data_IF_846792683413
#
_entry.id   IF_846792683413
#
_cell.length_a   1.000
_cell.length_b   1.000
_cell.length_c   1.000
_cell.angle_alpha   90.00
_cell.angle_beta   90.00
_cell.angle_gamma   90.00
#
_symmetry.space_group_name_H-M   'P 1'
#
loop_
_entity.id
_entity.type
_entity.pdbx_description
1 polymer ?
#
# COMPACT_ATOMS: atom_id res chain seq x y z
N UNK A 1 -13.29 5.72 -1.42
CA UNK A 1 -13.42 5.79 -3.14
C UNK A 1 -11.32 6.58 -3.24
N UNK A 2 -10.94 5.37 -4.72
CA UNK A 2 -10.25 5.98 -4.87
C UNK A 2 -9.99 6.28 -6.17
N UNK A 3 -9.74 7.34 -6.96
CA UNK A 3 -9.68 7.87 -8.47
C UNK A 3 -8.55 8.10 -9.30
N UNK A 4 -8.18 7.86 -10.22
CA UNK A 4 -7.29 7.67 -11.22
C UNK A 4 -7.43 8.28 -12.14
N UNK A 5 -6.79 9.36 -13.05
CA UNK A 5 -7.36 10.58 -13.86
C UNK A 5 -6.37 10.87 -14.28
N UNK A 6 -6.63 10.66 -15.58
CA UNK A 6 -5.23 10.41 -16.58
C UNK A 6 -4.24 10.36 -16.59
N UNK A 7 -3.58 9.38 -15.22
CA UNK A 7 -2.40 9.50 -14.98
C UNK A 7 -1.50 8.73 -15.66
N UNK A 8 -0.33 9.41 -16.20
CA UNK A 8 1.00 8.57 -16.84
C UNK A 8 2.01 9.08 -15.96
N UNK A 9 3.18 7.56 -16.03
CA UNK A 9 4.44 7.74 -15.64
C UNK A 9 5.23 7.44 -16.48
N UNK A 10 6.77 7.23 -17.10
CA UNK A 10 7.78 7.55 -17.72
C UNK A 10 8.95 7.50 -16.74
N UNK A 11 9.82 6.44 -17.41
CA UNK A 11 11.35 6.05 -16.62
C UNK A 11 12.06 6.11 -17.89
N UNK A 12 12.46 7.67 -17.75
CA UNK A 12 13.81 7.72 -19.11
C UNK A 12 12.63 6.94 -20.81
N UNK A 13 12.76 5.93 -21.27
CA UNK A 13 12.37 5.81 -22.28
C UNK A 13 11.40 4.86 -22.36
N UNK A 14 10.77 4.63 -21.06
CA UNK A 14 10.08 3.47 -20.80
C UNK A 14 8.67 4.28 -20.02
N UNK A 15 7.68 4.14 -21.15
CA UNK A 15 6.37 4.34 -20.44
C UNK A 15 5.88 3.54 -19.76
N UNK A 16 6.13 3.25 -18.28
CA UNK A 16 5.52 2.32 -17.77
C UNK A 16 4.00 2.71 -17.49
N UNK A 17 3.13 3.69 -17.40
CA UNK A 17 1.86 3.77 -17.09
C UNK A 17 1.39 4.68 -18.23
N UNK A 18 0.23 4.30 -18.86
CA UNK A 18 -0.37 5.76 -20.06
C UNK A 18 -1.04 6.30 -19.75
N UNK A 19 -1.86 7.27 -19.51
CA UNK A 19 -3.08 8.04 -19.37
C UNK A 19 -4.29 7.24 -18.72
N UNK A 20 -3.56 6.59 -17.68
CA UNK A 20 -4.66 5.20 -16.94
C UNK A 20 -5.57 6.10 -16.22
N UNK A 21 -7.43 5.45 -16.59
CA UNK A 21 -8.07 6.14 -15.47
C UNK A 21 -9.22 5.12 -15.02
N UNK A 22 -9.47 5.31 -13.37
CA UNK A 22 -10.26 4.38 -12.79
C UNK A 22 -10.67 4.77 -11.71
N UNK A 23 -12.03 4.26 -11.56
CA UNK A 23 -12.24 4.02 -10.40
C UNK A 23 -12.44 3.48 -9.40
N UNK A 24 -12.45 3.55 -7.79
CA UNK A 24 -12.46 2.22 -7.09
C UNK A 24 -13.07 2.66 -6.04
N UNK A 25 -14.82 1.79 -5.85
CA UNK A 25 -15.30 2.77 -4.98
C UNK A 25 -15.53 1.93 -3.72
N UNK A 26 -16.07 2.24 -2.82
CA UNK A 26 -15.58 1.90 -1.48
C UNK A 26 -16.44 0.63 -1.17
N UNK A 27 -15.67 -0.13 -0.23
CA UNK A 27 -15.73 -1.89 -0.31
C UNK A 27 -15.71 -2.79 -1.42
N UNK A 28 -15.43 -2.07 -2.63
CA UNK A 28 -14.85 -2.87 -3.64
C UNK A 28 -13.46 -4.03 -3.61
N UNK A 29 -13.30 -4.80 -4.03
CA UNK A 29 -12.20 -5.52 -4.63
C UNK A 29 -12.44 -5.07 -5.82
N UNK A 30 -10.79 -4.72 -6.48
CA UNK A 30 -10.48 -4.48 -7.49
C UNK A 30 -8.71 -5.57 -7.66
N UNK A 31 -8.84 -6.16 -8.86
CA UNK A 31 -7.94 -7.22 -9.05
C UNK A 31 -7.47 -6.54 -10.31
N UNK A 32 -6.27 -6.29 -10.42
CA UNK A 32 -4.68 -5.18 -11.10
C UNK A 32 -4.28 -6.70 -12.02
N UNK A 33 -4.32 -6.67 -13.12
CA UNK A 33 -4.08 -8.37 -13.40
C UNK A 33 -3.34 -7.80 -14.87
N UNK A 34 -2.30 -8.25 -14.86
CA UNK A 34 -1.05 -7.95 -16.41
C UNK A 34 0.12 -8.76 -16.66
N UNK A 35 1.05 -8.69 -17.31
CA UNK A 35 2.19 -9.36 -17.40
C UNK A 35 3.40 -8.61 -16.72
N UNK A 36 4.54 -9.40 -16.03
CA UNK A 36 5.45 -8.58 -15.59
C UNK A 36 5.81 -7.56 -16.45
N UNK A 37 6.07 -6.42 -15.54
CA UNK A 37 6.46 -5.26 -16.45
C UNK A 37 5.55 -4.19 -17.31
N UNK A 38 4.30 -4.63 -16.68
CA UNK A 38 3.16 -3.94 -17.53
C UNK A 38 2.52 -2.75 -16.79
N UNK A 39 3.37 -2.40 -15.89
CA UNK A 39 3.32 -1.10 -15.09
C UNK A 39 2.40 -0.79 -13.78
N UNK A 40 2.03 -2.19 -13.58
CA UNK A 40 1.34 -2.47 -12.24
C UNK A 40 1.73 -2.04 -10.81
N UNK A 41 3.04 -2.62 -11.13
CA UNK A 41 3.84 -2.05 -9.42
C UNK A 41 3.74 -0.62 -9.33
N UNK A 42 4.14 0.45 -10.33
CA UNK A 42 4.30 1.57 -10.20
C UNK A 42 2.61 2.17 -10.05
N UNK A 43 1.36 1.67 -11.01
CA UNK A 43 0.86 1.99 -10.67
C UNK A 43 -0.14 1.98 -9.34
N UNK A 44 0.39 1.32 -8.73
CA UNK A 44 0.46 0.70 -6.78
C UNK A 44 1.00 1.85 -6.56
N UNK A 45 2.51 2.02 -6.89
CA UNK A 45 3.15 3.06 -5.84
C UNK A 45 2.71 4.46 -6.27
N UNK A 46 2.08 4.89 -7.22
CA UNK A 46 1.58 6.34 -7.45
C UNK A 46 0.14 5.94 -6.93
N UNK A 47 -0.79 5.37 -6.58
CA UNK A 47 -1.75 4.88 -5.97
C UNK A 47 -1.89 5.52 -4.70
N UNK A 48 -0.59 4.22 -3.89
CA UNK A 48 -0.14 4.66 -2.28
C UNK A 48 0.49 5.98 -2.17
N UNK A 49 1.12 7.00 -2.65
CA UNK A 49 1.64 8.36 -2.75
C UNK A 49 3.38 8.17 -2.96
N UNK A 50 3.44 6.97 -3.08
CA UNK A 50 5.09 7.06 -2.18
C UNK A 50 5.63 7.56 -4.36
N UNK A 51 4.78 7.76 -5.43
CA UNK A 51 5.92 8.18 -6.42
C UNK A 51 4.83 9.17 -6.67
N UNK A 52 5.20 10.31 -7.33
CA UNK A 52 4.81 11.55 -7.99
C UNK A 52 3.86 10.63 -9.73
N UNK A 53 2.71 10.65 -10.46
CA UNK A 53 2.86 10.38 -11.81
C UNK A 53 3.28 12.21 -12.39
N UNK A 54 3.37 11.89 -13.86
CA UNK A 54 4.08 12.31 -14.34
C UNK A 54 3.19 13.79 -14.87
N UNK A 55 2.01 12.74 -14.86
CA UNK A 55 0.80 13.73 -15.23
C UNK A 55 -0.57 13.03 -14.46
N UNK A 56 -1.69 13.88 -14.87
CA UNK A 56 -2.90 13.09 -13.89
C UNK A 56 -3.00 13.23 -12.62
N UNK A 57 -4.04 12.87 -12.22
CA UNK A 57 -4.35 12.97 -10.63
C UNK A 57 -4.51 11.58 -10.43
N UNK A 58 -4.08 11.46 -8.69
CA UNK A 58 -4.84 9.98 -8.20
C UNK A 58 -5.26 10.77 -6.55
N UNK A 59 -6.56 10.73 -6.70
CA UNK A 59 -7.61 11.15 -5.72
C UNK A 59 -7.82 10.21 -4.75
N UNK A 60 -7.85 10.01 -3.13
CA UNK A 60 -8.30 9.46 -2.12
C UNK A 60 -9.41 10.10 -1.27
N UNK A 61 -10.92 10.03 -1.56
CA UNK A 61 -12.23 10.48 -1.37
C UNK A 61 -11.93 12.01 -1.88
N UNK A 62 -11.28 12.35 -2.64
CA UNK A 62 -11.53 13.50 -3.44
C UNK A 62 -10.02 14.59 -3.36
N UNK A 63 -9.55 13.53 -2.50
CA UNK A 63 -8.19 14.23 -2.19
C UNK A 63 -6.90 14.13 -2.68
N UNK A 64 -6.02 14.64 -3.52
CA UNK A 64 -5.06 14.22 -4.24
C UNK A 64 -4.23 13.07 -2.75
N UNK A 65 -3.55 12.52 -3.06
CA UNK A 65 -2.55 11.64 -2.23
C UNK A 65 -1.34 11.85 -2.50
N UNK A 66 -0.78 12.45 -3.18
CA UNK A 66 0.89 12.66 -2.85
C UNK A 66 1.15 13.94 -1.96
N UNK A 67 2.06 13.67 -1.35
CA UNK A 67 2.63 14.75 -0.44
C UNK A 67 1.37 14.96 0.22
N UNK A 68 0.62 14.05 0.55
CA UNK A 68 -0.86 14.64 1.56
C UNK A 68 -0.91 13.26 2.81
N UNK A 69 -0.55 13.82 3.89
CA UNK A 69 -0.31 12.51 4.99
C UNK A 69 -1.64 12.73 5.16
N UNK A 70 -2.73 13.35 5.17
CA UNK A 70 -4.64 12.98 5.43
C UNK A 70 -4.73 11.73 4.27
N UNK A 71 -4.68 12.32 3.59
CA UNK A 71 -5.18 11.03 2.40
C UNK A 71 -4.52 9.77 2.13
N UNK A 72 -2.99 10.20 2.76
CA UNK A 72 -2.45 8.53 2.72
C UNK A 72 -2.59 7.84 4.42
N UNK A 73 -3.00 8.87 5.32
CA UNK A 73 -3.50 7.86 6.54
C UNK A 73 -5.11 7.11 6.41
N UNK A 74 -5.58 7.55 5.16
CA UNK A 74 -6.94 6.73 4.43
C UNK A 74 -6.47 5.35 3.71
N UNK A 75 -5.08 5.01 3.64
CA UNK A 75 -4.87 3.83 2.79
C UNK A 75 -3.59 2.86 3.39
N UNK A 76 -3.27 2.14 2.86
CA UNK A 76 -2.52 1.03 3.50
C UNK A 76 -1.96 0.36 2.63
N UNK A 77 -0.67 0.76 2.13
CA UNK A 77 0.21 -0.08 1.19
C UNK A 77 1.21 -1.28 1.70
N UNK A 78 1.09 -2.46 0.97
CA UNK A 78 1.69 -3.75 0.99
C UNK A 78 2.66 -4.16 0.36
N UNK A 79 3.78 -3.74 0.41
CA UNK A 79 4.63 -4.39 -0.48
C UNK A 79 5.04 -5.75 -0.87
N UNK A 80 5.65 -5.59 -2.30
CA UNK A 80 6.17 -7.57 -2.13
C UNK A 80 7.40 -7.17 -1.48
N UNK A 81 8.53 -6.37 -1.23
CA UNK A 81 9.54 -6.19 -0.72
C UNK A 81 8.96 -6.24 1.00
N UNK A 82 8.55 -6.50 1.02
CA UNK A 82 7.91 -6.20 2.69
C UNK A 82 9.35 -6.09 3.83
N UNK A 83 9.16 -4.62 4.18
CA UNK A 83 10.81 -4.89 5.28
C UNK A 83 10.13 -5.47 6.51
N UNK A 84 10.56 -6.15 7.08
CA UNK A 84 10.68 -6.62 8.74
C UNK A 84 11.91 -6.47 9.46
N UNK A 85 12.24 -5.35 10.28
CA UNK A 85 13.47 -5.67 10.85
C UNK A 85 13.65 -6.76 11.38
N UNK A 86 15.25 -6.99 11.62
CA UNK A 86 15.79 -8.56 12.17
C UNK A 86 15.21 -8.52 13.36
N UNK A 87 14.98 -9.67 13.86
CA UNK A 87 14.41 -9.58 15.78
C UNK A 87 13.20 -9.51 15.91
N UNK A 88 12.29 -8.32 14.98
CA UNK A 88 11.14 -8.30 15.95
C UNK A 88 9.79 -9.21 15.51
N UNK A 89 9.24 -9.29 16.21
CA UNK A 89 8.19 -10.49 16.45
C UNK A 89 6.50 -9.16 15.76
N UNK A 90 5.91 -10.24 15.68
CA UNK A 90 4.59 -9.43 15.27
C UNK A 90 3.78 -8.51 16.02
N UNK A 91 4.20 -8.72 17.49
CA UNK A 91 3.95 -7.97 18.37
C UNK A 91 4.39 -6.42 18.60
N UNK A 92 6.32 -6.50 18.31
CA UNK A 92 6.95 -5.92 17.97
C UNK A 92 6.56 -4.71 16.27
N UNK A 93 5.60 -5.39 15.68
CA UNK A 93 5.69 -4.44 14.17
C UNK A 93 4.50 -3.87 14.63
N UNK A 94 3.34 -4.08 15.36
CA UNK A 94 1.95 -3.41 15.75
C UNK A 94 2.47 -2.45 16.93
N UNK A 95 3.42 -2.50 17.66
CA UNK A 95 3.95 -1.57 18.55
C UNK A 95 4.74 -0.47 17.59
N UNK A 96 5.15 -1.04 16.52
CA UNK A 96 5.79 0.22 15.23
C UNK A 96 5.15 0.99 14.33
N UNK A 97 3.74 0.08 13.94
CA UNK A 97 2.77 0.66 13.35
C UNK A 97 1.97 1.68 14.07
N UNK A 98 1.34 1.12 15.29
CA UNK A 98 0.82 2.17 16.31
C UNK A 98 1.13 3.63 16.79
N UNK A 99 2.49 3.76 16.60
CA UNK A 99 3.40 5.03 16.61
C UNK A 99 2.99 5.67 15.48
N UNK A 100 2.93 5.29 14.18
CA UNK A 100 2.93 5.75 13.13
C UNK A 100 1.50 6.38 12.92
N UNK A 101 0.60 5.43 12.82
CA UNK A 101 -0.83 5.61 12.42
C UNK A 101 -2.01 5.72 13.48
N UNK A 102 -1.23 5.97 14.92
CA UNK A 102 -2.51 6.34 15.95
C UNK A 102 -3.12 5.44 16.71
N UNK A 103 -3.82 4.66 15.57
CA UNK A 103 -4.89 3.78 16.09
C UNK A 103 -4.88 1.94 15.54
N UNK A 104 -4.69 1.42 16.39
CA UNK A 104 -4.41 -0.26 16.24
C UNK A 104 -5.19 -1.29 17.08
N UNK A 105 -6.35 -1.77 16.21
CA UNK A 105 -7.18 -3.28 16.62
C UNK A 105 -6.52 -3.72 17.67
N UNK A 106 -5.45 -3.83 18.65
CA UNK A 106 -5.58 -4.74 19.33
C UNK A 106 -5.93 -6.15 19.70
N UNK A 107 -7.31 -6.07 19.50
CA UNK A 107 -8.34 -7.07 19.75
C UNK A 107 -8.43 -7.72 18.63
N UNK A 108 -8.83 -7.36 17.22
CA UNK A 108 -8.50 -7.79 15.95
C UNK A 108 -7.41 -8.36 15.64
N UNK A 109 -6.27 -7.74 15.68
CA UNK A 109 -4.98 -8.10 15.58
C UNK A 109 -4.80 -9.55 16.51
N UNK A 110 -5.00 -9.69 18.30
CA UNK A 110 -5.12 -11.26 18.86
C UNK A 110 -6.12 -12.00 17.60
N UNK A 111 -7.14 -11.17 17.78
CA UNK A 111 -8.16 -12.53 16.80
C UNK A 111 -7.30 -13.16 15.40
N UNK A 112 -6.62 -11.94 14.99
CA UNK A 112 -6.23 -12.59 13.66
C UNK A 112 -5.01 -13.63 13.85
N UNK A 113 -3.88 -13.57 15.31
CA UNK A 113 -2.98 -14.17 15.14
C UNK A 113 -3.33 -15.31 15.09
N UNK A 114 -4.46 -15.91 16.11
CA UNK A 114 -5.29 -16.89 16.83
C UNK A 114 -5.56 -17.78 15.78
N UNK A 115 -6.19 -17.02 13.84
CA UNK A 115 -6.63 -17.52 13.33
C UNK A 115 -5.74 -18.19 12.08
N UNK A 116 -4.71 -17.63 12.27
CA UNK A 116 -3.54 -17.97 11.51
C UNK A 116 -2.67 -18.53 12.11
N UNK A 117 -3.03 -19.19 13.46
CA UNK A 117 -2.43 -19.67 14.32
C UNK A 117 -0.44 -19.31 14.70
N UNK A 118 -0.64 -17.94 15.02
CA UNK A 118 0.74 -17.07 14.50
C UNK A 118 1.31 -16.78 16.46
N UNK A 119 2.33 -16.77 16.69
CA UNK A 119 2.47 -17.02 17.89
C UNK A 119 3.16 -15.30 17.78
N UNK A 120 2.79 -14.59 19.11
CA UNK A 120 2.83 -12.68 19.62
C UNK A 120 4.39 -12.66 19.24
N UNK A 121 5.18 -13.51 20.19
CA UNK A 121 6.51 -13.83 20.17
C UNK A 121 7.49 -14.37 18.57
N UNK A 122 6.68 -15.24 17.54
CA UNK A 122 7.61 -15.71 16.65
C UNK A 122 8.57 -14.56 15.74
N UNK A 123 9.37 -14.97 15.74
CA UNK A 123 10.52 -14.35 15.21
C UNK A 123 10.16 -14.63 13.49
N UNK A 124 9.98 -13.59 12.64
CA UNK A 124 10.05 -14.25 11.11
C UNK A 124 11.34 -15.31 10.92
N UNK A 125 11.23 -15.77 10.04
CA UNK A 125 11.80 -17.07 9.33
C UNK A 125 13.38 -15.55 8.92
N UNK A 126 14.07 -16.13 9.22
CA UNK A 126 15.34 -15.08 8.79
C UNK A 126 15.81 -15.20 7.35
N UNK A 127 15.75 -14.05 6.64
CA UNK A 127 15.59 -13.79 5.17
C UNK A 127 16.91 -14.08 4.97
N UNK A 128 17.88 -15.03 4.44
CA UNK A 128 18.94 -15.50 4.15
C UNK A 128 19.14 -15.13 2.88
#
# INVERSE_FOLDING_TARGET
>A
MIEIRDCSKTFGKICAVKKVSLDIGDREVFGLVGSNGAGKSTLLRMTAGIMKPDSGDILIDETPVYENEEAKGKLFYISDDSYFPANYTPLDMVRFYRNYYGRMDTQRFSKLMGLFLLKKFMKPPGIH
#
